data_IF_962059523340
#
_entry.id   IF_962059523340
#
_cell.length_a   1.000
_cell.length_b   1.000
_cell.length_c   1.000
_cell.angle_alpha   90.00
_cell.angle_beta   90.00
_cell.angle_gamma   90.00
#
_symmetry.space_group_name_H-M   'P 1'
#
loop_
_entity.id
_entity.type
_entity.pdbx_description
1 polymer ?
#
# COMPACT_ATOMS: atom_id res chain seq x y z
N UNK A 1 -5.28 30.14 18.68
CA UNK A 1 -4.59 28.86 18.82
C UNK A 1 -5.81 27.98 18.18
N UNK A 2 -5.13 26.65 17.45
CA UNK A 2 -5.97 25.75 16.84
C UNK A 2 -6.88 25.17 17.88
N UNK A 3 -7.92 24.86 18.03
CA UNK A 3 -8.90 23.97 18.82
C UNK A 3 -8.42 22.25 18.64
N UNK A 4 -8.91 21.78 19.63
CA UNK A 4 -8.13 20.37 19.62
C UNK A 4 -9.46 19.26 18.64
N UNK A 5 -10.60 19.99 18.40
CA UNK A 5 -11.20 19.50 17.21
C UNK A 5 -10.88 20.12 15.64
N UNK A 6 -10.02 20.83 15.43
CA UNK A 6 -9.49 21.32 14.13
C UNK A 6 -8.26 20.26 14.08
N UNK A 7 -7.20 19.94 15.18
CA UNK A 7 -6.46 19.48 15.10
C UNK A 7 -6.68 17.76 15.03
N UNK A 8 -7.49 17.12 15.68
CA UNK A 8 -8.44 16.06 15.14
C UNK A 8 -8.70 16.07 13.75
N UNK A 9 -9.35 16.79 13.36
CA UNK A 9 -9.95 17.05 11.94
C UNK A 9 -8.96 16.69 10.92
N UNK A 10 -8.35 17.48 11.02
CA UNK A 10 -6.64 17.99 10.20
C UNK A 10 -5.93 16.46 10.53
N UNK A 11 -5.75 15.63 11.46
CA UNK A 11 -4.81 14.65 11.51
C UNK A 11 -6.11 13.22 11.12
N UNK A 12 -7.32 13.39 11.53
CA UNK A 12 -7.94 12.09 11.38
C UNK A 12 -8.94 12.10 9.68
N UNK A 13 -9.30 13.46 9.22
CA UNK A 13 -10.20 13.96 8.54
C UNK A 13 -11.65 13.79 9.31
N UNK A 14 -12.46 14.38 8.26
CA UNK A 14 -13.97 14.76 8.58
C UNK A 14 -14.93 13.32 8.83
N UNK A 15 -14.45 12.59 7.54
CA UNK A 15 -15.37 11.29 7.51
C UNK A 15 -16.32 10.61 8.26
N UNK A 16 -17.10 9.93 8.32
CA UNK A 16 -17.23 9.11 9.87
C UNK A 16 -17.66 7.84 9.27
N UNK A 17 -17.00 7.70 8.27
CA UNK A 17 -16.93 5.87 8.38
C UNK A 17 -15.94 5.62 9.07
N UNK A 18 -16.21 4.45 9.50
CA UNK A 18 -15.54 3.27 10.25
C UNK A 18 -15.06 1.96 9.72
N UNK A 19 -14.02 1.82 10.68
CA UNK A 19 -13.65 0.21 10.46
C UNK A 19 -13.26 -0.19 8.99
N UNK A 20 -12.85 1.39 8.37
CA UNK A 20 -11.67 0.81 7.09
C UNK A 20 -10.55 0.68 7.38
N UNK A 21 -10.05 -0.70 7.03
CA UNK A 21 -8.76 -1.34 7.54
C UNK A 21 -7.61 -1.58 6.29
N UNK A 22 -7.79 -1.02 4.72
CA UNK A 22 -7.72 -1.42 3.68
C UNK A 22 -8.03 -0.42 2.78
N UNK A 23 -7.57 0.11 1.72
CA UNK A 23 -8.21 0.70 0.65
C UNK A 23 -7.68 0.27 -0.43
N UNK A 24 -7.62 -0.13 -1.57
CA UNK A 24 -6.81 -0.56 -3.12
C UNK A 24 -7.38 -0.42 -4.13
N UNK A 25 -6.63 0.34 -5.05
CA UNK A 25 -7.24 0.70 -6.01
C UNK A 25 -6.64 -0.11 -7.63
N UNK A 26 -8.23 -0.54 -8.46
CA UNK A 26 -7.73 -1.05 -9.60
C UNK A 26 -7.61 -0.31 -10.64
N UNK A 27 -5.95 -0.20 -10.99
CA UNK A 27 -5.67 0.34 -12.16
C UNK A 27 -6.45 0.50 -13.71
N UNK A 28 -7.46 -0.99 -13.58
CA UNK A 28 -7.65 -1.44 -15.00
C UNK A 28 -9.30 -0.64 -14.60
N UNK A 29 -9.91 -0.72 -13.93
CA UNK A 29 -11.26 -0.06 -13.75
C UNK A 29 -11.48 1.71 -13.77
N UNK A 30 -10.50 1.85 -12.81
CA UNK A 30 -10.04 3.20 -12.18
C UNK A 30 -10.91 3.76 -10.94
N UNK A 31 -11.07 1.94 -10.12
CA UNK A 31 -12.06 2.11 -8.87
C UNK A 31 -11.02 1.92 -7.78
N UNK A 32 -11.84 2.61 -6.68
CA UNK A 32 -11.49 2.40 -5.63
C UNK A 32 -12.19 1.50 -4.42
N UNK A 33 -11.76 0.14 -3.74
CA UNK A 33 -12.44 -0.79 -3.08
C UNK A 33 -11.57 -0.67 -1.61
N UNK A 34 -12.74 -0.40 -1.09
CA UNK A 34 -12.85 -0.06 0.78
C UNK A 34 -13.10 -1.69 1.39
N UNK A 35 -11.53 -2.15 1.82
CA UNK A 35 -11.77 -2.90 2.85
C UNK A 35 -12.06 -2.48 4.40
N UNK A 36 -13.30 -3.13 4.79
CA UNK A 36 -13.62 -3.17 6.16
C UNK A 36 -13.44 -3.95 6.94
N UNK A 37 -13.17 -4.03 8.21
CA UNK A 37 -13.81 -5.32 9.07
C UNK A 37 -14.54 -4.76 10.50
N UNK A 38 -15.80 -5.47 9.99
CA UNK A 38 -16.67 -5.32 10.66
C UNK A 38 -16.60 -6.11 12.55
N UNK A 39 -16.78 -5.57 13.27
CA UNK A 39 -16.46 -6.50 14.65
C UNK A 39 -17.85 -7.15 14.33
N UNK A 40 -17.68 -8.61 14.93
CA UNK A 40 -18.33 -9.91 14.27
C UNK A 40 -19.25 -10.30 13.23
N UNK A 41 -18.85 -9.56 12.54
CA UNK A 41 -19.64 -9.82 11.42
C UNK A 41 -18.37 -10.27 9.68
N UNK A 42 -16.99 -9.94 10.52
CA UNK A 42 -16.00 -9.83 9.08
C UNK A 42 -15.80 -9.13 8.20
N UNK A 43 -15.17 -9.29 7.27
CA UNK A 43 -15.02 -8.56 6.19
C UNK A 43 -15.69 -8.16 5.26
N UNK A 44 -15.86 -6.89 4.70
CA UNK A 44 -16.75 -6.29 3.74
C UNK A 44 -16.03 -5.70 2.91
N UNK A 45 -16.49 -5.79 1.67
CA UNK A 45 -15.45 -5.46 0.52
C UNK A 45 -16.43 -4.14 -0.72
N UNK A 46 -16.04 -2.70 -0.44
CA UNK A 46 -16.79 -2.02 -1.58
C UNK A 46 -16.51 -1.27 -2.08
N UNK A 47 -17.09 -1.02 -3.61
CA UNK A 47 -16.71 -0.72 -4.30
C UNK A 47 -16.95 1.09 -4.24
N UNK A 48 -16.29 2.47 -4.72
CA UNK A 48 -16.07 3.48 -4.48
C UNK A 48 -15.28 4.05 -5.78
N UNK A 49 -15.99 5.55 -5.99
CA UNK A 49 -14.78 5.89 -7.19
C UNK A 49 -14.47 7.21 -6.79
N UNK A 50 -13.56 7.99 -7.30
CA UNK A 50 -13.22 8.94 -7.11
C UNK A 50 -12.81 9.79 -8.54
N UNK A 51 -12.59 11.33 -9.02
CA UNK A 51 -11.78 11.24 -9.86
C UNK A 51 -10.31 11.87 -9.60
N UNK A 52 -9.47 11.29 -9.90
CA UNK A 52 -7.91 11.57 -9.77
C UNK A 52 -7.34 12.78 -9.99
N UNK A 53 -6.74 13.34 -9.43
CA UNK A 53 -6.20 14.84 -9.29
C UNK A 53 -4.60 15.17 -9.28
N UNK A 54 -4.31 16.34 -9.41
CA UNK A 54 -2.46 16.65 -9.23
C UNK A 54 -2.77 18.21 -9.05
N UNK A 55 -1.76 18.64 -7.95
CA UNK A 55 -1.98 19.95 -7.79
C UNK A 55 -0.76 20.49 -8.46
N UNK A 56 -0.88 21.91 -8.95
CA UNK A 56 -0.28 22.66 -10.04
C UNK A 56 -0.18 23.78 -9.82
N UNK A 57 1.34 24.09 -9.45
CA UNK A 57 2.12 25.40 -9.28
C UNK A 57 1.48 26.55 -10.03
N UNK A 58 1.76 26.41 -11.61
CA UNK A 58 1.65 27.11 -12.53
C UNK A 58 1.43 26.13 -14.39
N UNK A 59 -0.01 26.77 -14.95
CA UNK A 59 0.22 26.14 -16.15
C UNK A 59 1.14 26.45 -16.90
N UNK A 60 1.77 27.56 -17.05
CA UNK A 60 3.21 27.68 -17.93
C UNK A 60 4.58 26.52 -18.07
N UNK A 61 3.88 25.64 -16.65
CA UNK A 61 5.06 24.70 -16.61
C UNK A 61 4.58 23.45 -17.45
N UNK A 62 3.36 23.77 -18.19
CA UNK A 62 2.76 22.05 -18.66
C UNK A 62 3.25 22.34 -20.58
N UNK A 63 3.99 22.08 -20.93
CA UNK A 63 3.89 22.66 -22.61
C UNK A 63 3.19 21.32 -22.93
N UNK A 64 1.99 21.79 -24.24
CA UNK A 64 1.27 21.17 -24.65
C UNK A 64 1.57 21.54 -26.04
N UNK A 65 2.27 20.45 -27.01
CA UNK A 65 2.42 20.34 -28.59
C UNK A 65 2.46 21.36 -29.11
N UNK A 66 3.53 21.99 -28.87
CA UNK A 66 4.40 23.65 -29.16
C UNK A 66 3.51 24.73 -28.86
N UNK A 67 2.96 24.83 -27.56
CA UNK A 67 2.25 25.64 -27.08
C UNK A 67 1.17 26.35 -27.25
N UNK A 68 0.44 26.10 -28.51
CA UNK A 68 -0.99 26.64 -28.88
C UNK A 68 -1.90 26.48 -28.19
N UNK A 69 -2.23 27.43 -27.90
CA UNK A 69 -3.95 26.93 -26.60
C UNK A 69 -4.81 26.13 -28.05
N UNK A 70 -5.18 25.81 -29.13
CA UNK A 70 -5.73 24.71 -29.83
C UNK A 70 -5.44 23.32 -29.25
N UNK A 71 -3.69 22.74 -29.49
CA UNK A 71 -3.14 21.46 -29.54
C UNK A 71 -3.59 21.34 -27.31
N UNK A 72 -3.05 22.65 -26.87
CA UNK A 72 -3.47 22.79 -25.25
C UNK A 72 -5.05 22.05 -25.13
N UNK A 73 -5.99 22.22 -25.84
CA UNK A 73 -7.44 21.82 -25.66
C UNK A 73 -7.62 20.92 -26.09
N UNK A 74 -7.21 20.04 -27.28
CA UNK A 74 -7.04 18.93 -28.01
C UNK A 74 -6.32 17.96 -26.80
N UNK A 75 -5.59 18.25 -26.22
CA UNK A 75 -4.84 16.95 -25.39
C UNK A 75 -5.57 17.22 -24.22
N UNK A 76 -6.39 18.18 -23.40
CA UNK A 76 -7.29 18.26 -22.47
C UNK A 76 -8.47 17.48 -22.82
N UNK A 77 -9.25 17.40 -23.83
CA UNK A 77 -10.12 16.79 -24.07
C UNK A 77 -9.82 15.56 -24.38
N UNK A 78 -8.51 15.17 -25.19
CA UNK A 78 -8.12 13.69 -25.23
C UNK A 78 -8.51 13.21 -24.03
N UNK A 79 -7.81 13.28 -23.02
CA UNK A 79 -7.06 12.88 -21.43
C UNK A 79 -8.68 13.26 -20.50
N UNK A 80 -9.56 13.57 -21.02
CA UNK A 80 -10.70 14.14 -20.47
C UNK A 80 -10.07 15.33 -18.69
N UNK A 81 -9.01 15.61 -19.40
CA UNK A 81 -9.12 16.94 -18.26
C UNK A 81 -10.14 17.74 -18.15
N UNK A 82 -9.96 18.10 -16.52
CA UNK A 82 -10.58 19.58 -16.45
C UNK A 82 -9.55 20.27 -15.19
N UNK A 83 -9.62 21.34 -15.04
CA UNK A 83 -8.55 22.56 -14.42
C UNK A 83 -9.24 23.54 -13.49
N UNK A 84 -9.34 23.31 -12.01
CA UNK A 84 -10.04 24.15 -11.03
C UNK A 84 -8.85 25.06 -10.97
N UNK A 85 -9.14 26.38 -10.83
CA UNK A 85 -8.21 27.30 -9.73
C UNK A 85 -8.43 26.78 -8.62
N UNK A 86 -7.84 27.00 -7.48
CA UNK A 86 -7.74 26.64 -6.23
C UNK A 86 -7.90 28.39 -5.29
N UNK A 87 -9.08 28.14 -4.55
CA UNK A 87 -9.52 29.56 -4.05
C UNK A 87 -8.68 29.41 -2.85
N UNK A 88 -7.58 30.03 -2.54
CA UNK A 88 -6.48 29.93 -1.65
C UNK A 88 -7.40 30.52 -0.11
N UNK A 89 -7.73 30.09 0.95
CA UNK A 89 -8.18 30.89 2.10
C UNK A 89 -6.82 29.96 3.13
N UNK A 90 -6.07 30.57 3.56
CA UNK A 90 -5.50 30.64 4.26
C UNK A 90 -3.89 30.62 4.94
N UNK A 91 -2.97 29.89 5.12
CA UNK A 91 -1.97 29.86 5.58
C UNK A 91 -1.07 30.19 4.04
N UNK A 92 -0.58 31.42 3.80
CA UNK A 92 0.78 31.37 2.53
C UNK A 92 1.73 30.30 2.66
N UNK A 93 2.36 29.87 3.35
CA UNK A 93 2.79 29.25 3.87
C UNK A 93 2.95 27.60 2.80
N UNK A 94 1.22 27.27 2.87
CA UNK A 94 0.99 25.78 2.43
C UNK A 94 0.67 26.05 1.32
N UNK A 95 0.27 27.47 0.90
CA UNK A 95 -0.44 27.80 -0.62
C UNK A 95 0.66 28.39 -1.60
N UNK A 96 1.96 28.06 -1.24
CA UNK A 96 3.25 28.95 -2.21
C UNK A 96 3.30 28.03 -3.02
N UNK A 97 2.73 28.30 -4.32
CA UNK A 97 3.42 27.35 -5.24
C UNK A 97 1.80 26.20 -5.86
N UNK A 98 0.72 25.96 -5.22
CA UNK A 98 -0.04 25.23 -5.75
C UNK A 98 -1.27 26.20 -5.95
N UNK A 99 -1.64 26.49 -7.29
CA UNK A 99 -2.62 27.50 -7.70
C UNK A 99 -3.62 26.88 -8.25
N UNK A 100 -3.59 25.53 -9.30
CA UNK A 100 -4.68 24.73 -10.05
C UNK A 100 -5.00 23.41 -9.06
N UNK A 101 -5.63 23.35 -9.24
CA UNK A 101 -5.98 21.10 -9.48
C UNK A 101 -6.59 20.82 -10.41
N UNK A 102 -5.60 19.84 -11.55
CA UNK A 102 -5.68 19.16 -12.47
C UNK A 102 -6.38 18.36 -12.33
N UNK A 103 -7.81 17.99 -12.62
CA UNK A 103 -8.26 16.47 -12.52
C UNK A 103 -8.56 15.54 -13.85
N UNK A 104 -8.49 14.27 -14.23
CA UNK A 104 -8.53 13.45 -15.20
C UNK A 104 -10.49 12.83 -14.61
N UNK A 105 -10.94 12.48 -15.40
CA UNK A 105 -12.15 12.54 -15.73
C UNK A 105 -12.47 11.11 -16.32
N UNK A 106 -11.17 10.73 -16.89
CA UNK A 106 -10.96 9.20 -17.61
C UNK A 106 -10.26 8.03 -16.41
N UNK A 107 -9.14 8.62 -15.83
CA UNK A 107 -9.04 7.85 -14.87
C UNK A 107 -7.43 8.84 -14.47
N UNK A 108 -6.49 7.62 -13.47
CA UNK A 108 -5.33 8.15 -12.96
C UNK A 108 -4.06 8.15 -14.06
N UNK A 109 -4.29 7.21 -14.90
CA UNK A 109 -3.09 7.07 -16.15
C UNK A 109 -3.75 7.86 -16.70
N UNK A 110 -4.46 8.04 -17.46
CA UNK A 110 -4.78 9.57 -18.35
C UNK A 110 -4.02 10.72 -17.77
N UNK A 111 -4.24 11.19 -16.14
CA UNK A 111 -3.54 12.16 -15.53
C UNK A 111 -2.50 12.21 -16.16
N UNK A 112 -1.98 10.50 -15.71
CA UNK A 112 -0.01 10.58 -15.88
C UNK A 112 0.54 10.75 -17.10
N UNK A 113 -0.40 10.75 -17.93
CA UNK A 113 -0.53 10.44 -19.46
C UNK A 113 -0.46 12.13 -20.26
N UNK A 114 -1.25 12.56 -19.79
CA UNK A 114 -0.91 14.12 -19.62
C UNK A 114 -0.33 14.95 -19.38
N UNK A 115 0.62 14.38 -18.28
CA UNK A 115 1.42 15.59 -17.96
C UNK A 115 2.39 15.25 -19.10
N UNK A 116 2.72 13.45 -19.44
CA UNK A 116 4.29 12.99 -19.40
C UNK A 116 4.30 13.63 -21.37
N UNK A 117 2.86 13.76 -21.73
CA UNK A 117 2.76 14.58 -23.36
C UNK A 117 3.24 15.98 -23.26
N UNK A 118 2.48 16.75 -21.98
CA UNK A 118 2.60 17.86 -22.02
C UNK A 118 4.49 18.44 -21.60
N UNK A 119 4.90 17.06 -21.85
CA UNK A 119 6.81 17.37 -21.55
C UNK A 119 7.04 17.68 -20.14
N UNK A 120 6.23 17.08 -19.11
CA UNK A 120 6.20 17.46 -17.89
C UNK A 120 6.35 15.41 -17.16
N UNK A 121 7.40 15.61 -16.34
CA UNK A 121 7.37 13.85 -15.86
C UNK A 121 6.37 14.37 -14.19
N UNK A 122 5.67 13.75 -13.89
CA UNK A 122 5.01 14.33 -12.36
C UNK A 122 5.79 14.09 -11.18
N UNK A 123 6.95 12.68 -11.64
CA UNK A 123 7.92 12.51 -10.61
C UNK A 123 9.59 12.98 -10.82
N UNK A 124 9.55 13.61 -11.93
CA UNK A 124 11.00 14.19 -12.60
C UNK A 124 11.15 15.69 -11.08
N UNK A 125 12.74 15.38 -11.21
CA UNK A 125 13.49 16.40 -10.35
C UNK A 125 13.06 17.88 -11.49
N UNK A 126 12.83 18.40 -12.20
CA UNK A 126 12.59 19.76 -12.77
C UNK A 126 11.34 20.11 -12.33
N UNK A 127 10.65 18.78 -12.04
CA UNK A 127 8.94 19.13 -12.10
C UNK A 127 8.43 18.94 -10.10
N UNK A 128 9.26 18.34 -9.42
CA UNK A 128 8.63 17.99 -7.81
C UNK A 128 8.26 18.70 -7.12
N UNK A 129 8.95 20.62 -7.90
CA UNK A 129 8.30 21.56 -6.79
C UNK A 129 7.10 21.88 -7.10
N UNK A 130 6.46 21.77 -8.53
CA UNK A 130 5.60 22.40 -10.11
C UNK A 130 4.49 21.64 -9.44
N UNK A 131 4.22 20.31 -9.75
CA UNK A 131 3.27 19.42 -9.80
C UNK A 131 3.70 18.17 -8.29
N UNK A 132 2.03 18.16 -8.20
CA UNK A 132 2.25 17.18 -6.85
C UNK A 132 1.10 16.03 -7.38
N UNK A 133 1.34 14.75 -7.65
CA UNK A 133 1.02 13.63 -7.57
C UNK A 133 1.08 12.98 -6.83
N UNK A 134 -0.08 12.30 -5.72
CA UNK A 134 0.07 11.37 -4.71
C UNK A 134 -0.21 10.05 -5.87
N UNK A 135 -0.23 8.84 -4.91
CA UNK A 135 -0.86 7.59 -5.71
C UNK A 135 -2.37 7.76 -5.02
N UNK A 136 -3.48 7.00 -5.68
CA UNK A 136 -4.64 7.09 -5.81
C UNK A 136 -5.15 6.85 -4.81
N UNK A 137 -4.53 5.84 -4.07
CA UNK A 137 -4.91 5.86 -2.67
C UNK A 137 -4.90 6.43 -1.31
N UNK A 138 -3.82 7.40 -1.63
CA UNK A 138 -3.42 8.80 -0.60
C UNK A 138 -4.67 9.84 -0.76
N UNK A 139 -4.69 9.82 -3.09
CA UNK A 139 -5.44 11.16 -3.27
C UNK A 139 -7.28 10.75 -2.90
N UNK A 140 -7.73 9.30 -2.83
CA UNK A 140 -9.13 8.89 -2.19
C UNK A 140 -9.13 9.09 -0.87
N UNK A 141 -8.10 8.84 0.20
CA UNK A 141 -7.99 9.54 1.28
C UNK A 141 -8.44 10.92 1.70
N UNK A 142 -7.44 11.64 1.40
CA UNK A 142 -7.43 13.23 1.00
C UNK A 142 -8.74 13.86 0.35
N UNK A 143 -9.16 13.03 -0.50
CA UNK A 143 -10.22 13.88 -1.23
C UNK A 143 -11.31 13.50 -0.38
N UNK A 144 -11.56 12.46 0.67
CA UNK A 144 -12.53 12.31 1.35
C UNK A 144 -12.83 12.23 2.63
N UNK A 145 -11.81 12.74 2.88
CA UNK A 145 -11.20 13.28 4.23
C UNK A 145 -11.36 11.72 5.47
N UNK A 146 -10.96 10.52 4.77
CA UNK A 146 -11.11 9.22 5.22
C UNK A 146 -9.76 8.91 6.09
N UNK A 147 -10.18 8.11 7.03
CA UNK A 147 -8.84 7.34 8.19
C UNK A 147 -9.12 6.03 7.77
N UNK A 148 -8.23 5.74 7.70
CA UNK A 148 -7.65 3.90 7.93
C UNK A 148 -7.61 3.82 9.24
N UNK A 149 -8.44 2.48 9.90
CA UNK A 149 -8.74 2.19 11.85
C UNK A 149 -9.34 3.08 12.52
N UNK A 150 -10.12 3.70 11.94
CA UNK A 150 -11.21 4.92 12.13
C UNK A 150 -12.18 3.82 13.17
N UNK A 151 -12.90 3.96 14.24
CA UNK A 151 -13.72 3.27 14.89
C UNK A 151 -12.96 1.86 15.89
N UNK A 152 -11.84 1.40 15.51
CA UNK A 152 -10.83 0.66 16.59
C UNK A 152 -10.84 1.73 17.76
N UNK A 153 -11.11 0.94 18.77
CA UNK A 153 -10.70 2.05 20.44
C UNK A 153 -8.59 1.69 20.80
N UNK A 154 -8.26 0.29 20.16
CA UNK A 154 -7.29 -0.45 20.55
C UNK A 154 -7.00 -1.01 19.33
N UNK A 155 -5.60 -1.87 19.67
CA UNK A 155 -4.93 -2.11 18.17
C UNK A 155 -5.01 -3.84 18.33
N UNK A 156 -6.08 -4.36 19.89
CA UNK A 156 -6.17 -5.75 19.77
C UNK A 156 -7.77 -6.20 19.32
N UNK A 157 -8.29 -4.75 18.86
CA UNK A 157 -9.74 -4.77 17.73
C UNK A 157 -9.23 -5.93 16.18
N UNK A 158 -8.40 -5.04 15.86
CA UNK A 158 -8.19 -5.39 14.63
C UNK A 158 -7.59 -6.92 14.62
N UNK A 159 -8.09 -7.35 13.63
CA UNK A 159 -7.50 -9.18 13.58
C UNK A 159 -5.73 -8.63 12.77
N UNK A 160 -5.16 -9.20 13.38
CA UNK A 160 -4.08 -9.85 13.33
C UNK A 160 -3.23 -11.48 12.93
N UNK A 161 -2.52 -11.52 11.83
CA UNK A 161 -1.71 -12.67 11.86
C UNK A 161 -0.40 -12.51 11.87
N UNK A 162 0.43 -13.42 12.66
CA UNK A 162 1.75 -13.25 12.38
C UNK A 162 2.45 -14.42 12.08
N UNK A 163 3.66 -14.92 11.33
CA UNK A 163 3.92 -16.02 11.06
C UNK A 163 5.49 -15.91 11.17
N UNK A 164 5.84 -17.35 10.85
CA UNK A 164 7.34 -17.22 11.04
C UNK A 164 7.75 -18.85 10.01
N UNK A 165 8.80 -18.84 9.82
CA UNK A 165 8.90 -20.42 9.00
C UNK A 165 10.08 -20.80 9.81
N UNK A 166 10.80 -22.47 9.65
CA UNK A 166 12.09 -22.90 10.08
C UNK A 166 12.10 -23.58 8.88
N UNK A 167 13.30 -23.77 8.21
CA UNK A 167 13.92 -23.81 6.80
C UNK A 167 15.54 -24.46 7.34
N UNK A 168 15.47 -25.69 6.12
CA UNK A 168 16.70 -26.49 6.71
C UNK A 168 18.07 -26.47 6.04
N UNK A 169 18.06 -24.61 5.47
CA UNK A 169 18.83 -24.32 5.10
C UNK A 169 18.79 -22.87 4.76
N UNK A 170 19.46 -21.69 4.87
CA UNK A 170 19.63 -20.68 4.30
C UNK A 170 19.22 -20.51 2.70
N UNK A 171 19.08 -21.39 2.00
CA UNK A 171 18.93 -20.64 0.59
C UNK A 171 17.71 -21.76 -0.10
N UNK A 172 16.68 -21.25 -0.28
CA UNK A 172 15.87 -22.27 -1.01
C UNK A 172 15.80 -23.60 -1.85
N UNK A 173 17.12 -22.96 -2.54
CA UNK A 173 17.54 -24.52 -3.58
C UNK A 173 18.60 -25.58 -3.06
N UNK A 174 18.77 -25.15 -1.58
CA UNK A 174 19.44 -26.33 -0.99
C UNK A 174 18.74 -27.04 0.40
N UNK A 175 18.02 -26.25 0.66
CA UNK A 175 17.05 -26.89 1.70
C UNK A 175 15.29 -26.71 1.62
N UNK A 176 14.69 -26.99 2.11
CA UNK A 176 13.10 -27.15 2.55
C UNK A 176 12.57 -26.04 3.55
N UNK A 177 11.02 -25.73 3.54
CA UNK A 177 10.59 -25.61 4.69
C UNK A 177 10.10 -26.73 5.35
N UNK A 178 10.52 -27.04 6.76
CA UNK A 178 10.30 -27.95 7.42
C UNK A 178 8.90 -27.64 8.69
N UNK A 179 8.71 -26.44 8.90
CA UNK A 179 7.71 -26.17 9.97
C UNK A 179 7.18 -24.31 9.58
N UNK A 180 6.31 -24.10 9.56
CA UNK A 180 5.21 -22.70 9.53
C UNK A 180 4.73 -22.89 10.90
N UNK A 181 5.19 -21.82 11.80
CA UNK A 181 4.22 -21.28 12.98
C UNK A 181 3.13 -20.50 12.48
N UNK A 182 1.44 -19.94 12.80
CA UNK A 182 1.32 -19.22 12.40
C UNK A 182 0.03 -18.88 14.08
N UNK A 183 0.12 -17.65 14.44
CA UNK A 183 -0.18 -17.47 15.66
C UNK A 183 -1.21 -16.04 15.09
N UNK A 184 -2.50 -15.78 15.74
CA UNK A 184 -3.44 -14.47 15.47
C UNK A 184 -3.58 -13.95 17.15
N UNK A 185 -4.12 -12.59 17.10
CA UNK A 185 -4.49 -11.85 18.03
C UNK A 185 -6.06 -12.24 18.87
N UNK A 186 -6.50 -13.08 18.01
CA UNK A 186 -8.13 -13.44 18.22
C UNK A 186 -8.08 -15.40 18.98
N UNK A 187 -6.78 -15.75 19.13
CA UNK A 187 -6.54 -17.38 19.81
C UNK A 187 -6.21 -18.22 19.05
N UNK A 188 -6.56 -18.17 17.30
CA UNK A 188 -6.05 -18.78 16.61
C UNK A 188 -4.62 -19.23 16.99
N UNK A 189 -3.95 -20.30 16.50
CA UNK A 189 -2.19 -20.56 16.26
C UNK A 189 -2.22 -22.14 16.02
N UNK A 190 -1.56 -22.41 15.20
CA UNK A 190 -1.28 -23.56 14.53
C UNK A 190 0.23 -23.50 14.08
N UNK A 191 1.04 -24.52 13.98
CA UNK A 191 2.18 -25.07 13.64
C UNK A 191 1.67 -26.44 12.64
N UNK A 192 1.75 -26.02 11.44
CA UNK A 192 2.69 -27.10 10.53
C UNK A 192 4.25 -27.35 10.07
N UNK A 193 3.78 -28.79 10.50
CA UNK A 193 5.15 -29.25 10.86
C UNK A 193 5.23 -30.44 9.35
N UNK A 194 6.52 -30.32 8.87
CA UNK A 194 6.88 -30.90 7.66
C UNK A 194 7.71 -32.26 7.87
N UNK A 195 7.45 -33.15 8.46
CA UNK A 195 8.14 -34.40 8.58
C UNK A 195 9.52 -34.86 7.84
N UNK A 196 8.88 -35.09 6.38
CA UNK A 196 9.65 -35.20 5.25
C UNK A 196 9.24 -34.35 4.00
N UNK A 197 10.04 -34.24 2.95
CA UNK A 197 10.10 -33.44 1.67
C UNK A 197 8.81 -33.67 1.33
N UNK A 198 8.29 -34.86 1.16
CA UNK A 198 6.88 -34.51 0.39
C UNK A 198 5.66 -33.84 0.98
N UNK A 199 5.54 -33.67 2.12
CA UNK A 199 4.87 -32.62 2.93
C UNK A 199 4.45 -31.43 2.98
N UNK A 200 6.04 -30.36 2.31
CA UNK A 200 6.26 -29.71 2.31
C UNK A 200 5.19 -28.39 1.58
N UNK A 201 5.12 -29.34 0.09
CA UNK A 201 3.83 -28.98 -0.43
C UNK A 201 2.91 -28.70 -0.33
N UNK A 202 2.04 -29.31 0.62
CA UNK A 202 0.79 -29.30 1.02
C UNK A 202 0.99 -28.21 2.37
N UNK A 203 1.97 -27.98 3.09
CA UNK A 203 2.51 -27.24 4.21
C UNK A 203 2.16 -25.36 3.40
N UNK A 204 2.93 -25.54 2.34
CA UNK A 204 2.57 -24.06 2.06
C UNK A 204 1.32 -23.89 1.33
N UNK A 205 0.74 -24.77 0.55
CA UNK A 205 -1.08 -24.71 0.46
C UNK A 205 -1.66 -24.00 1.59
N UNK A 206 -1.25 -25.17 2.68
CA UNK A 206 -2.21 -25.02 3.99
C UNK A 206 -2.03 -23.83 4.41
N UNK A 207 -1.12 -23.28 5.05
CA UNK A 207 -0.36 -21.81 4.86
C UNK A 207 -1.36 -20.52 4.60
N UNK A 208 -1.39 -20.80 3.13
CA UNK A 208 -2.39 -19.67 2.18
C UNK A 208 -4.11 -19.87 2.01
N UNK A 209 -4.05 -20.93 3.00
CA UNK A 209 -5.96 -21.84 3.00
C UNK A 209 -5.88 -20.87 4.79
N UNK A 210 -5.07 -20.97 5.60
CA UNK A 210 -5.56 -20.37 6.30
C UNK A 210 -5.37 -18.93 6.52
N UNK A 211 -4.87 -18.03 5.77
CA UNK A 211 -4.64 -16.59 5.33
C UNK A 211 -6.26 -16.95 4.56
N UNK A 212 -7.00 -17.62 3.54
CA UNK A 212 -7.92 -16.69 3.14
C UNK A 212 -8.67 -17.65 4.10
N UNK A 213 -9.11 -19.04 4.87
CA UNK A 213 -10.49 -18.95 5.91
C UNK A 213 -10.33 -17.59 6.92
N UNK A 214 -8.93 -17.20 7.55
CA UNK A 214 -9.16 -16.27 8.75
C UNK A 214 -9.45 -14.50 8.25
N UNK A 215 -8.88 -14.52 7.12
CA UNK A 215 -9.03 -12.68 6.17
C UNK A 215 -8.41 -11.95 7.33
N UNK A 216 -7.31 -12.26 7.81
CA UNK A 216 -6.41 -11.10 9.07
C UNK A 216 -6.75 -9.60 8.22
N UNK A 217 -6.68 -8.74 8.71
CA UNK A 217 -6.41 -7.07 8.35
C UNK A 217 -5.32 -7.03 8.31
N UNK A 218 -3.96 -7.87 9.06
CA UNK A 218 -2.46 -7.60 9.22
C UNK A 218 -2.03 -9.11 8.44
N UNK A 219 -1.24 -8.96 8.29
CA UNK A 219 -0.13 -10.37 7.99
C UNK A 219 1.51 -9.72 8.25
N UNK A 220 1.82 -10.28 9.24
CA UNK A 220 2.92 -9.45 10.00
C UNK A 220 3.95 -10.70 10.07
N UNK A 221 5.25 -10.43 9.71
CA UNK A 221 6.62 -11.49 10.19
C UNK A 221 7.65 -10.43 10.23
N UNK A 222 8.79 -10.68 10.76
CA UNK A 222 9.64 -10.56 11.14
C UNK A 222 11.11 -10.63 9.97
N UNK A 223 11.50 -9.49 9.63
CA UNK A 223 12.75 -10.18 8.39
C UNK A 223 11.68 -10.48 7.22
N UNK A 224 10.43 -10.77 7.26
CA UNK A 224 9.65 -11.66 6.48
C UNK A 224 9.42 -11.36 4.71
N UNK A 225 10.02 -9.88 4.40
CA UNK A 225 9.93 -9.36 3.25
C UNK A 225 11.48 -10.06 2.50
N UNK A 226 12.41 -10.37 3.23
CA UNK A 226 13.73 -10.87 2.77
C UNK A 226 13.93 -12.15 2.78
N UNK A 227 13.41 -12.67 3.51
CA UNK A 227 13.22 -14.36 4.05
C UNK A 227 12.24 -14.88 3.86
N UNK A 228 11.29 -14.71 5.17
CA UNK A 228 10.21 -15.52 4.54
C UNK A 228 9.16 -16.01 3.65
N UNK A 229 8.87 -14.62 2.53
CA UNK A 229 8.68 -14.68 1.85
C UNK A 229 8.93 -14.99 0.53
N UNK A 230 10.23 -14.57 0.67
CA UNK A 230 11.38 -14.82 -0.28
C UNK A 230 11.13 -16.50 -0.51
N UNK A 231 11.31 -16.84 0.47
CA UNK A 231 11.82 -18.79 0.42
C UNK A 231 10.19 -19.53 0.13
N UNK A 232 8.81 -18.94 0.32
CA UNK A 232 7.60 -19.78 0.13
C UNK A 232 7.20 -19.59 -1.33
N UNK A 233 8.28 -18.08 -1.89
CA UNK A 233 7.83 -18.03 -3.53
C UNK A 233 8.77 -18.84 -4.12
N UNK A 234 10.70 -18.57 -3.88
CA UNK A 234 11.16 -19.49 -4.48
C UNK A 234 10.87 -21.30 -4.36
N UNK A 235 10.23 -21.75 -3.06
CA UNK A 235 9.77 -23.18 -2.78
C UNK A 235 8.31 -23.60 -3.50
N UNK A 236 7.45 -22.51 -4.35
CA UNK A 236 6.73 -22.59 -4.77
C UNK A 236 7.10 -23.22 -6.03
N UNK A 237 8.43 -22.56 -6.75
CA UNK A 237 8.58 -22.46 -8.09
C UNK A 237 8.67 -23.76 -7.83
N UNK A 238 10.03 -24.59 -7.06
CA UNK A 238 10.73 -25.51 -7.10
C UNK A 238 9.77 -26.75 -6.56
N UNK A 239 8.95 -26.55 -6.10
CA UNK A 239 7.48 -27.23 -6.04
C UNK A 239 6.23 -28.14 -7.26
N UNK A 240 6.45 -26.83 -8.22
CA UNK A 240 5.57 -26.96 -9.36
C UNK A 240 4.39 -26.10 -8.94
N UNK A 241 4.71 -25.58 -7.99
CA UNK A 241 3.73 -24.39 -7.10
C UNK A 241 2.82 -23.45 -8.10
N UNK A 242 1.81 -23.09 -8.47
CA UNK A 242 1.41 -21.72 -8.53
C UNK A 242 0.95 -20.45 -7.51
N UNK A 243 1.74 -19.84 -7.56
CA UNK A 243 1.62 -18.86 -6.24
C UNK A 243 0.52 -17.92 -6.48
N UNK A 244 -0.33 -17.85 -7.37
CA UNK A 244 -1.31 -17.03 -7.91
C UNK A 244 -2.82 -17.75 -7.45
N UNK A 245 -2.38 -19.00 -7.79
CA UNK A 245 -3.32 -19.82 -7.53
C UNK A 245 -3.67 -20.57 -6.16
N UNK A 246 -2.78 -20.29 -5.54
CA UNK A 246 -2.57 -20.90 -4.23
C UNK A 246 -3.00 -19.36 -3.00
N UNK A 247 -2.33 -18.32 -3.31
CA UNK A 247 -2.37 -17.15 -2.36
C UNK A 247 -3.30 -16.41 -3.21
N UNK A 248 -5.00 -16.23 -2.23
CA UNK A 248 -5.34 -15.80 -3.02
C UNK A 248 -6.02 -14.71 -2.28
N UNK A 249 -6.42 -13.47 -2.55
CA UNK A 249 -6.79 -12.09 -2.28
C UNK A 249 -7.95 -12.12 -2.14
N UNK A 250 -8.22 -10.98 -1.46
CA UNK A 250 -9.73 -10.50 -1.22
C UNK A 250 -10.84 -10.43 -2.27
N UNK A 251 -10.15 -10.18 -3.60
CA UNK A 251 -10.92 -10.09 -4.70
C UNK A 251 -10.28 -10.69 -6.05
N UNK A 252 -11.35 -11.34 -6.69
CA UNK A 252 -11.14 -12.45 -7.53
C UNK A 252 -10.20 -12.24 -9.04
N UNK A 253 -10.10 -11.10 -9.23
CA UNK A 253 -9.38 -10.71 -10.21
C UNK A 253 -8.36 -9.76 -9.75
N UNK A 254 -7.83 -9.97 -8.66
CA UNK A 254 -6.29 -9.47 -8.04
C UNK A 254 -5.64 -10.56 -7.51
N UNK A 255 -4.46 -10.27 -7.37
CA UNK A 255 -3.41 -11.71 -6.72
C UNK A 255 -2.68 -10.91 -6.24
N UNK A 256 -1.53 -11.54 -5.32
CA UNK A 256 -0.20 -10.76 -4.94
C UNK A 256 0.53 -10.01 -6.00
N UNK A 257 1.26 -9.25 -5.82
CA UNK A 257 2.70 -8.69 -5.99
C UNK A 257 3.48 -8.73 -5.75
N UNK A 258 5.47 -9.09 -6.14
CA UNK A 258 5.95 -8.58 -5.40
C UNK A 258 7.18 -7.68 -6.37
N UNK A 259 7.40 -6.25 -5.50
CA UNK A 259 8.12 -5.17 -6.12
C UNK A 259 8.98 -4.87 -5.17
N UNK A 260 10.77 -4.11 -5.69
CA UNK A 260 11.40 -3.60 -5.16
C UNK A 260 10.68 -2.29 -4.28
N UNK A 261 11.00 -2.65 -3.07
CA UNK A 261 10.36 -0.92 -2.33
C UNK A 261 12.03 -1.02 -1.96
N UNK A 262 11.85 0.68 -1.23
CA UNK A 262 12.83 1.84 -0.45
C UNK A 262 12.58 1.60 0.83
N UNK A 263 13.47 1.51 1.74
CA UNK A 263 13.54 1.79 3.14
C UNK A 263 14.06 3.04 3.41
N UNK A 264 13.55 4.52 3.68
CA UNK A 264 14.78 5.15 3.67
C UNK A 264 14.54 5.72 5.45
N UNK A 265 15.92 5.58 5.85
CA UNK A 265 16.62 5.60 7.02
C UNK A 265 17.67 6.92 7.42
N UNK A 266 16.94 7.63 7.81
CA UNK A 266 17.68 8.92 8.35
C UNK A 266 18.61 9.03 7.01
N UNK A 267 19.95 8.52 6.76
CA UNK A 267 20.85 8.84 5.45
C UNK A 267 21.18 8.05 4.68
N UNK A 268 20.36 6.90 5.45
CA UNK A 268 20.57 5.39 4.49
C UNK A 268 19.26 4.93 3.58
N UNK A 269 19.20 4.16 2.63
CA UNK A 269 18.55 3.75 1.96
C UNK A 269 18.37 2.09 1.80
N UNK A 270 17.55 1.18 2.06
CA UNK A 270 17.66 0.21 1.91
C UNK A 270 16.53 -0.36 0.72
N UNK A 271 16.99 -1.19 0.16
CA UNK A 271 15.97 -2.33 -1.06
C UNK A 271 15.58 -3.33 -0.25
N UNK A 272 14.48 -3.77 -0.41
CA UNK A 272 13.93 -5.12 -0.23
C UNK A 272 12.69 -5.22 -1.03
N UNK A 273 12.42 -6.83 -1.05
CA UNK A 273 11.23 -7.07 -1.80
C UNK A 273 10.23 -7.45 -1.38
N UNK A 274 9.07 -6.15 -1.60
CA UNK A 274 7.86 -6.02 -0.77
C UNK A 274 6.70 -7.09 -1.62
N UNK A 275 6.47 -7.80 -0.61
CA UNK A 275 4.95 -8.44 -1.03
C UNK A 275 4.22 -7.87 -0.61
N UNK A 276 3.05 -7.64 -1.42
CA UNK A 276 1.50 -6.94 -1.60
C UNK A 276 0.89 -8.02 -1.63
N UNK A 277 -0.37 -8.29 -0.86
CA UNK A 277 -1.54 -9.45 -1.37
C UNK A 277 -2.89 -8.20 -1.41
N UNK A 278 -3.76 -8.42 -2.42
CA UNK A 278 -4.47 -7.33 -2.41
C UNK A 278 -5.87 -7.67 -1.52
N UNK A 279 -6.15 -6.39 -0.61
CA UNK A 279 -6.92 -6.24 0.53
C UNK A 279 -6.55 -6.85 2.38
N UNK A 280 -5.35 -7.19 1.57
CA UNK A 280 -4.25 -7.61 3.41
C UNK A 280 -2.69 -6.50 3.33
N UNK A 281 -3.18 -5.51 4.67
CA UNK A 281 -1.41 -5.24 4.76
C UNK A 281 -0.64 -6.02 5.38
N UNK A 282 0.41 -6.46 4.60
CA UNK A 282 1.25 -7.57 4.55
C UNK A 282 2.99 -6.20 5.04
N UNK A 283 2.75 -6.71 6.74
CA UNK A 283 4.37 -5.80 6.97
C UNK A 283 5.06 -6.37 7.57
N UNK A 284 6.56 -5.97 7.57
CA UNK A 284 7.52 -6.31 7.84
C UNK A 284 7.83 -5.31 9.35
N UNK A 285 7.88 -6.54 10.28
CA UNK A 285 7.73 -5.60 11.19
C UNK A 285 9.62 -5.33 11.57
N UNK A 286 10.53 -5.56 10.76
CA UNK A 286 11.93 -5.45 10.99
C UNK A 286 11.54 -3.83 10.45
N UNK A 287 11.69 -3.28 9.71
CA UNK A 287 10.63 -2.27 8.70
C UNK A 287 10.65 -1.17 10.47
N UNK A 288 10.24 -1.32 11.09
CA UNK A 288 9.23 -0.46 12.20
C UNK A 288 10.54 -0.24 13.18
N UNK A 289 11.11 -1.36 13.86
CA UNK A 289 12.64 -1.18 14.19
C UNK A 289 13.50 -0.45 14.10
N UNK A 290 13.87 -0.69 12.62
CA UNK A 290 15.04 0.10 11.61
C UNK A 290 14.58 1.36 12.14
N UNK A 291 13.84 1.94 11.81
CA UNK A 291 13.15 3.48 11.76
C UNK A 291 13.33 3.66 13.20
N UNK A 292 12.77 3.03 14.19
CA UNK A 292 13.32 3.28 15.44
C UNK A 292 14.33 3.29 16.07
N UNK A 293 15.44 2.82 15.90
CA UNK A 293 16.66 2.67 15.78
C UNK A 293 17.09 4.02 15.04
N UNK A 294 17.37 4.34 14.07
CA UNK A 294 17.85 5.40 13.12
C UNK A 294 17.37 6.64 13.78
N UNK A 295 16.12 6.61 15.08
CA UNK A 295 15.60 7.88 15.88
C UNK A 295 16.45 7.75 17.51
N UNK A 296 16.49 6.66 17.99
CA UNK A 296 16.82 6.23 18.83
C UNK A 296 17.81 5.03 19.20
N UNK A 297 19.36 5.56 19.00
CA UNK A 297 20.77 5.19 19.37
C UNK A 297 20.55 4.54 20.90
N UNK A 298 20.07 3.89 21.41
CA UNK A 298 19.86 2.79 22.62
C UNK A 298 19.19 1.57 22.05
N UNK A 299 18.27 1.75 21.08
CA UNK A 299 18.36 0.42 20.26
C UNK A 299 19.21 -0.13 19.46
N UNK A 300 20.23 -1.08 19.98
CA UNK A 300 21.74 -1.57 19.31
C UNK A 300 21.49 -2.40 18.64
N UNK A 301 20.76 -2.92 18.71
CA UNK A 301 20.17 -4.50 17.81
C UNK A 301 19.00 -4.61 17.17
N UNK A 302 18.78 -5.11 15.88
CA UNK A 302 17.52 -5.38 15.09
C UNK A 302 17.12 -6.98 15.07
N UNK A 303 18.23 -7.62 16.10
CA UNK A 303 17.78 -9.29 16.00
C UNK A 303 16.02 -9.57 17.33
N UNK A 304 15.61 -10.34 16.96
CA UNK A 304 14.30 -10.77 17.67
C UNK A 304 14.93 -11.29 19.14
N UNK A 305 16.04 -11.41 19.37
CA UNK A 305 16.76 -11.97 20.61
C UNK A 305 17.22 -10.85 21.15
N UNK A 306 16.83 -9.71 20.99
CA UNK A 306 18.07 -8.87 21.86
C UNK A 306 16.38 -7.80 22.38
#
# INVERSE_FOLDING_TARGET
>A
MISNEEIESFLHGNDPEEFIVAIEFDYASNSIYKIKEIPGKGKEIRKDTFTPFAWVGDLRNINFYGGSKSAQKVAMTKHGIMIDKLETHGDERLEKGMTFMVKSLKGYRELIQFFREGGCDPWGEKTKDKIIVLPPVEQYLISKEKRLFKGFENYNEVTRLVYDLETTSLEPQHGRIFMIGIKTNKGYHKVIECIDESEERGAIIEFFNIIDELKPSIIGGYNSANFDWHWIFERCKILGLDPKKICKSLHPKHSFTRKDGMLKLANDVEIFTQTSIWGYNVIDIIHAVRRAQAINSSIKAAGLKY
#
